data_IF_954912126823
#
_entry.id   IF_954912126823
#
_cell.length_a   1.000
_cell.length_b   1.000
_cell.length_c   1.000
_cell.angle_alpha   90.00
_cell.angle_beta   90.00
_cell.angle_gamma   90.00
#
_symmetry.space_group_name_H-M   'P 1'
#
loop_
_entity.id
_entity.type
_entity.pdbx_description
1 polymer ?
#
# COMPACT_ATOMS: atom_id res chain seq x y z
N UNK A 1 19.80 -7.84 -2.26
CA UNK A 1 18.95 -8.21 -2.95
C UNK A 1 17.47 -7.12 -2.63
N UNK A 2 16.73 -7.73 -1.57
CA UNK A 2 15.43 -7.67 -1.25
C UNK A 2 15.36 -5.48 -0.74
N UNK A 3 16.55 -4.86 -0.22
CA UNK A 3 16.16 -4.11 0.15
C UNK A 3 16.31 -2.96 -0.89
N UNK A 4 16.70 -3.13 -1.91
CA UNK A 4 17.12 -2.23 -3.27
C UNK A 4 15.41 -2.37 -3.95
N UNK A 5 14.89 -3.55 -3.72
CA UNK A 5 13.48 -3.60 -4.21
C UNK A 5 12.55 -2.45 -3.70
N UNK A 6 12.71 -2.82 -2.16
CA UNK A 6 12.36 -2.20 -0.92
C UNK A 6 11.89 -0.45 -1.00
N UNK A 7 13.65 0.27 -1.49
CA UNK A 7 14.03 1.01 -1.40
C UNK A 7 12.88 1.85 -3.00
N UNK A 8 13.07 1.19 -3.69
CA UNK A 8 12.67 1.23 -5.29
C UNK A 8 10.72 1.45 -4.42
N UNK A 9 10.29 0.67 -4.52
CA UNK A 9 8.88 0.41 -3.87
C UNK A 9 8.71 2.07 -3.28
N UNK A 10 9.35 1.86 -2.01
CA UNK A 10 9.39 3.54 -1.16
C UNK A 10 9.35 4.61 -1.58
N UNK A 11 10.32 4.81 -2.60
CA UNK A 11 10.40 5.84 -3.95
C UNK A 11 8.89 5.79 -4.41
N UNK A 12 8.95 5.06 -5.09
CA UNK A 12 7.12 5.04 -5.92
C UNK A 12 6.13 5.18 -4.87
N UNK A 13 5.79 4.88 -4.02
CA UNK A 13 4.83 5.25 -2.64
C UNK A 13 5.34 7.25 -2.66
N UNK A 14 6.36 7.50 -2.44
CA UNK A 14 6.09 8.58 -2.39
C UNK A 14 5.80 10.10 -3.70
N UNK A 15 6.15 8.94 -4.76
CA UNK A 15 5.83 9.78 -6.24
C UNK A 15 4.50 9.12 -6.45
N UNK A 16 3.69 8.80 -5.84
CA UNK A 16 2.32 8.35 -6.00
C UNK A 16 2.52 7.47 -7.13
N UNK A 17 3.62 6.57 -7.93
CA UNK A 17 3.57 5.76 -8.84
C UNK A 17 3.34 4.14 -8.90
N UNK A 18 2.20 3.79 -9.02
CA UNK A 18 1.61 2.21 -9.07
C UNK A 18 1.21 2.33 -7.61
N UNK A 19 0.46 3.47 -7.08
CA UNK A 19 -0.28 3.25 -6.20
C UNK A 19 -1.46 3.31 -6.22
N UNK A 20 -1.91 1.45 -6.12
CA UNK A 20 -3.48 1.27 -6.77
C UNK A 20 -4.66 1.17 -5.35
N UNK A 21 -3.93 1.26 -4.31
CA UNK A 21 -4.86 1.82 -2.99
C UNK A 21 -4.54 2.65 -2.11
N UNK A 22 -5.38 3.30 -1.68
CA UNK A 22 -5.49 4.57 -1.07
C UNK A 22 -5.93 4.29 0.61
N UNK A 23 -5.74 3.81 1.82
CA UNK A 23 -6.07 3.62 3.00
C UNK A 23 -6.39 4.63 3.37
N UNK A 24 -7.55 4.81 4.07
CA UNK A 24 -8.08 6.00 4.58
C UNK A 24 -8.21 5.58 6.24
N UNK A 25 -7.51 6.39 7.09
CA UNK A 25 -7.38 5.84 8.76
C UNK A 25 -7.27 7.48 9.13
N UNK A 26 -8.99 7.64 10.24
CA UNK A 26 -9.64 8.52 10.91
C UNK A 26 -10.07 9.54 9.85
N UNK A 27 -8.68 10.21 8.67
CA UNK A 27 -9.17 11.20 8.21
C UNK A 27 -7.79 11.46 7.23
N UNK A 28 -6.92 11.04 7.23
CA UNK A 28 -5.57 10.73 6.56
C UNK A 28 -5.70 9.67 5.61
N UNK A 29 -5.08 10.04 4.54
CA UNK A 29 -5.29 9.38 3.22
C UNK A 29 -3.47 8.80 2.79
N UNK A 30 -3.56 7.56 3.11
CA UNK A 30 -1.95 7.03 2.71
C UNK A 30 -2.10 5.98 1.37
N UNK A 31 -1.01 6.60 -0.05
CA UNK A 31 -1.03 6.15 -1.37
C UNK A 31 0.05 4.93 -0.75
N UNK A 32 -0.90 3.22 -0.95
CA UNK A 32 0.43 1.95 -0.86
C UNK A 32 0.09 1.18 -2.19
N UNK A 33 0.61 0.03 -2.10
CA UNK A 33 0.92 -1.01 -3.32
C UNK A 33 -0.51 -2.02 -2.53
N UNK A 34 -0.77 -2.72 -3.76
CA UNK A 34 -1.53 -3.36 -3.14
C UNK A 34 -0.79 -4.85 -2.91
N UNK A 35 -0.05 -5.10 -3.89
CA UNK A 35 1.01 -6.30 -3.74
C UNK A 35 2.13 -6.40 -2.43
N UNK A 36 2.38 -5.50 -2.14
CA UNK A 36 3.27 -5.52 -1.32
C UNK A 36 2.37 -5.32 0.32
N UNK A 37 0.86 -4.73 0.71
CA UNK A 37 -0.19 -5.24 1.32
C UNK A 37 -0.63 -6.21 1.67
N UNK A 38 -0.52 -6.98 0.41
CA UNK A 38 -0.99 -8.46 0.33
C UNK A 38 -0.22 -9.28 0.34
N UNK A 39 1.45 -8.88 0.39
CA UNK A 39 2.36 -9.55 1.08
C UNK A 39 2.93 -10.13 1.92
N UNK A 40 2.59 -8.45 3.01
CA UNK A 40 3.00 -8.71 4.22
C UNK A 40 1.41 -9.19 5.20
N UNK A 41 0.05 -8.93 4.51
CA UNK A 41 -0.84 -9.23 5.16
C UNK A 41 -1.80 -10.16 4.39
N UNK A 42 -2.67 -10.96 5.01
CA UNK A 42 -3.84 -11.81 4.52
C UNK A 42 -4.63 -10.68 4.10
N UNK A 43 -5.04 -10.02 5.22
CA UNK A 43 -6.16 -8.61 5.45
C UNK A 43 -6.29 -8.10 4.05
N UNK A 44 -5.38 -7.52 3.38
CA UNK A 44 -4.90 -6.80 2.21
C UNK A 44 -5.15 -7.52 0.92
N UNK A 45 -5.18 -9.38 0.96
CA UNK A 45 -5.19 -10.19 0.21
C UNK A 45 -6.58 -10.62 -0.21
N UNK A 46 -7.04 -10.66 0.78
CA UNK A 46 -8.99 -11.43 0.87
C UNK A 46 -9.97 -10.21 0.22
N UNK A 47 -9.48 -9.07 0.18
CA UNK A 47 -10.54 -8.18 0.40
C UNK A 47 -9.96 -6.65 -0.09
N UNK A 48 -10.43 -6.32 -1.16
CA UNK A 48 -10.21 -5.43 -1.65
C UNK A 48 -10.46 -4.00 -1.55
N UNK A 49 -11.93 -4.15 -0.96
CA UNK A 49 -13.17 -3.15 -0.57
C UNK A 49 -12.13 -2.03 0.01
N UNK A 50 -12.25 -0.68 -0.29
CA UNK A 50 -12.26 0.89 0.02
C UNK A 50 -12.24 0.81 1.68
N UNK A 51 -10.53 0.27 2.30
CA UNK A 51 -10.90 0.44 3.63
C UNK A 51 -10.45 1.90 4.43
N UNK A 52 -11.87 1.98 4.49
CA UNK A 52 -12.21 3.03 5.59
C UNK A 52 -11.96 2.43 7.07
N UNK A 53 -10.30 2.31 7.26
CA UNK A 53 -10.59 2.18 8.70
C UNK A 53 -10.89 3.16 9.19
N UNK A 54 -12.24 3.45 9.76
CA UNK A 54 -12.42 4.44 10.90
C UNK A 54 -11.84 4.55 12.02
#
# INVERSE_FOLDING_TARGET
HNDAVLAALNQQRSDGILCDITLIAEEQKFHAHKAVLAACSDYFRVSPKIFFIL
#
